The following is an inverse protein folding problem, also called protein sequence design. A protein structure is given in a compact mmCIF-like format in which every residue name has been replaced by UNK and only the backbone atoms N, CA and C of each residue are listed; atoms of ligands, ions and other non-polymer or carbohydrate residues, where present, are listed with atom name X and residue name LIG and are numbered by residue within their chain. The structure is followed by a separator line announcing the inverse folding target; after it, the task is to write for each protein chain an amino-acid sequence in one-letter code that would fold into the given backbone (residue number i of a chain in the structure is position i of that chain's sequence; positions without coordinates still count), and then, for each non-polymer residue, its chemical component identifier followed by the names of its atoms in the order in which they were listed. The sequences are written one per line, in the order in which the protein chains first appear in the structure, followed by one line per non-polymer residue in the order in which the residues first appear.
data_IF_504284449481
#
_entry.id   IF_504284449481
#
_cell.length_a   1.000
_cell.length_b   1.000
_cell.length_c   1.000
_cell.angle_alpha   90.00
_cell.angle_beta   90.00
_cell.angle_gamma   90.00
#
_symmetry.space_group_name_H-M   'P 1'
#
loop_
_entity.id
_entity.type
_entity.pdbx_description
1 polymer ?
#
# COMPACT_ATOMS: atom_id res chain seq x y z
N UNK A 1 31.47 6.76 63.29
CA UNK A 1 32.69 6.77 61.87
C UNK A 1 32.00 6.03 60.94
N UNK A 2 31.16 6.44 59.38
CA UNK A 2 30.89 5.69 58.89
C UNK A 2 31.92 5.71 57.79
N UNK A 3 32.68 4.93 57.51
CA UNK A 3 33.55 5.22 56.05
C UNK A 3 32.98 4.92 55.14
N UNK A 4 32.95 5.98 54.62
CA UNK A 4 32.33 6.16 53.10
C UNK A 4 33.08 4.98 52.30
N UNK A 5 33.38 3.66 52.40
CA UNK A 5 33.83 3.16 51.00
C UNK A 5 33.81 3.74 49.22
N UNK A 6 34.20 4.62 48.60
CA UNK A 6 34.38 4.99 47.22
C UNK A 6 35.67 3.89 46.85
N UNK A 7 34.28 3.68 45.56
CA UNK A 7 35.31 2.65 45.32
C UNK A 7 36.13 2.99 43.83
N UNK A 8 37.53 2.07 44.42
CA UNK A 8 38.35 2.89 43.29
C UNK A 8 37.94 3.16 41.91
N UNK A 9 39.13 4.46 41.61
CA UNK A 9 38.35 4.91 40.25
C UNK A 9 38.27 4.04 39.21
N UNK A 10 39.20 3.27 39.07
CA UNK A 10 39.30 1.87 38.00
C UNK A 10 38.41 1.38 37.78
N UNK A 11 37.52 0.55 39.15
CA UNK A 11 36.70 0.15 39.09
C UNK A 11 35.46 0.41 38.74
N UNK A 12 34.89 1.94 38.97
CA UNK A 12 34.01 2.59 37.97
C UNK A 12 33.95 2.08 36.61
N UNK A 13 35.49 2.70 36.33
CA UNK A 13 35.62 2.75 34.77
C UNK A 13 35.30 1.26 33.91
N UNK A 14 35.72 0.14 34.64
CA UNK A 14 35.57 -0.68 34.33
C UNK A 14 33.82 -1.56 34.51
N UNK A 15 33.30 -0.74 35.12
CA UNK A 15 31.91 -1.20 35.17
C UNK A 15 31.07 -0.44 33.78
N UNK A 16 31.68 0.77 33.73
CA UNK A 16 31.32 1.89 32.69
C UNK A 16 31.23 0.91 31.37
N UNK A 17 32.68 0.36 31.13
CA UNK A 17 33.08 -0.36 29.83
C UNK A 17 31.96 -1.70 29.85
N UNK A 18 32.03 -2.39 30.77
CA UNK A 18 31.16 -3.53 30.96
C UNK A 18 29.30 -3.14 30.69
N UNK A 19 29.08 -2.53 31.30
CA UNK A 19 27.59 -1.87 30.73
C UNK A 19 27.56 -1.21 29.10
N UNK A 20 28.58 -0.34 28.55
CA UNK A 20 28.80 0.06 27.53
C UNK A 20 28.31 -1.42 26.61
N UNK A 21 29.46 -2.51 26.54
CA UNK A 21 29.29 -3.76 26.09
C UNK A 21 28.52 -4.43 26.22
N UNK A 22 27.75 -4.61 27.20
CA UNK A 22 26.51 -4.97 27.42
C UNK A 22 25.31 -4.47 26.34
N UNK A 23 25.01 -3.40 26.52
CA UNK A 23 24.29 -2.35 25.61
C UNK A 23 24.82 -2.47 24.34
N UNK A 24 26.09 -2.54 23.67
CA UNK A 24 26.18 -2.83 22.30
C UNK A 24 26.06 -4.04 22.18
N UNK A 25 26.22 -5.42 22.68
CA UNK A 25 25.74 -6.85 22.58
C UNK A 25 24.19 -6.69 22.27
N UNK A 26 23.25 -6.16 23.05
CA UNK A 26 22.37 -6.17 23.30
C UNK A 26 21.16 -5.32 21.75
N UNK A 27 22.08 -4.73 22.20
CA UNK A 27 21.85 -3.71 20.32
C UNK A 27 21.82 -4.25 19.16
N UNK A 28 23.07 -5.05 19.10
CA UNK A 28 23.39 -5.58 18.29
C UNK A 28 22.49 -6.87 17.83
N UNK A 29 22.46 -7.61 18.93
CA UNK A 29 21.30 -8.79 18.67
C UNK A 29 20.11 -8.22 18.24
N UNK A 30 19.16 -7.06 18.79
CA UNK A 30 18.10 -6.46 18.76
C UNK A 30 17.68 -5.70 17.20
N UNK A 31 18.94 -5.53 16.63
CA UNK A 31 19.01 -4.81 15.39
C UNK A 31 18.43 -5.36 14.44
N UNK A 32 18.55 -6.74 14.04
CA UNK A 32 17.79 -7.19 12.97
C UNK A 32 16.39 -7.70 12.97
N UNK A 33 15.77 -7.35 14.33
CA UNK A 33 14.21 -7.49 14.72
C UNK A 33 13.42 -5.52 14.62
N UNK A 34 14.59 -4.63 14.74
CA UNK A 34 14.40 -3.37 14.84
C UNK A 34 14.54 -2.66 13.02
N UNK A 35 15.32 -3.44 12.33
CA UNK A 35 15.63 -3.02 11.13
C UNK A 35 13.87 -2.95 9.61
N UNK A 36 13.67 -3.88 10.07
CA UNK A 36 12.56 -4.24 9.11
C UNK A 36 11.74 -2.68 9.51
N UNK A 37 11.01 -2.65 10.79
CA UNK A 37 9.71 -1.69 11.04
C UNK A 37 10.56 -0.13 11.05
N UNK A 38 11.83 0.06 11.17
CA UNK A 38 12.32 1.46 10.74
C UNK A 38 12.47 1.28 9.36
N UNK A 39 12.86 0.78 8.69
CA UNK A 39 12.76 1.15 6.97
C UNK A 39 11.54 1.22 6.59
N UNK A 40 10.64 0.28 7.00
CA UNK A 40 9.06 0.77 6.62
C UNK A 40 8.99 2.22 7.03
N UNK A 41 9.25 2.41 8.59
CA UNK A 41 8.35 3.94 9.24
C UNK A 41 8.90 4.94 8.08
N UNK A 42 10.42 4.94 7.74
CA UNK A 42 11.34 5.79 7.04
C UNK A 42 10.74 5.48 5.42
N UNK A 43 10.12 5.03 4.99
CA UNK A 43 9.97 4.61 3.52
C UNK A 43 8.38 5.19 3.79
N UNK A 44 7.44 4.92 4.90
CA UNK A 44 6.26 5.52 4.76
C UNK A 44 6.55 6.70 4.65
N UNK A 45 7.24 7.54 5.73
CA UNK A 45 7.28 8.98 5.71
C UNK A 45 7.87 9.62 4.41
N UNK A 46 8.90 8.88 3.78
CA UNK A 46 9.10 9.73 2.49
C UNK A 46 7.92 9.58 1.62
N UNK A 47 7.70 8.53 1.23
CA UNK A 47 6.21 8.31 0.56
C UNK A 47 5.15 9.24 0.72
N UNK A 48 4.80 9.31 1.88
CA UNK A 48 3.67 10.47 2.48
C UNK A 48 4.35 12.13 2.66
N UNK A 49 5.07 12.20 2.35
CA UNK A 49 5.94 13.56 1.85
C UNK A 49 5.97 13.69 0.15
N UNK A 50 5.51 12.65 -0.43
CA UNK A 50 6.01 13.21 -2.38
C UNK A 50 4.85 13.29 -2.34
N UNK A 51 4.53 14.06 -3.69
CA UNK A 51 3.26 14.49 -4.17
C UNK A 51 2.76 13.23 -4.95
N UNK A 52 1.16 13.77 -5.28
CA UNK A 52 0.54 12.26 -5.17
C UNK A 52 0.80 12.39 -7.09
N UNK A 53 0.57 10.73 -7.90
CA UNK A 53 1.17 10.96 -9.07
C UNK A 53 -0.46 11.75 -9.96
N UNK A 54 -0.32 12.71 -10.97
CA UNK A 54 -1.07 13.03 -12.06
C UNK A 54 -0.99 12.32 -12.92
N UNK A 55 -0.70 11.02 -12.75
CA UNK A 55 -1.46 10.35 -13.73
C UNK A 55 -0.73 8.85 -13.57
N UNK A 56 -1.41 7.84 -13.59
CA UNK A 56 -1.57 6.31 -13.44
C UNK A 56 -1.17 5.31 -14.14
N UNK A 57 -0.68 4.21 -14.34
CA UNK A 57 -1.22 3.08 -15.24
C UNK A 57 -2.36 2.43 -14.72
N UNK A 58 -2.86 2.07 -15.85
CA UNK A 58 -4.32 0.85 -15.64
C UNK A 58 -3.41 0.05 -14.58
N UNK A 59 -4.26 -0.45 -13.82
CA UNK A 59 -3.71 -1.88 -12.59
C UNK A 59 -4.64 -2.86 -13.25
N UNK A 60 -4.73 -3.16 -14.97
CA UNK A 60 -4.99 -4.42 -15.13
C UNK A 60 -3.93 -4.90 -16.05
N UNK A 61 -3.43 -5.70 -15.78
CA UNK A 61 -1.97 -5.95 -17.21
C UNK A 61 -3.36 -6.25 -18.78
N UNK A 62 -2.72 -5.63 -19.76
CA UNK A 62 -2.88 -5.41 -21.15
C UNK A 62 -4.44 -4.91 -21.15
N UNK A 63 -4.80 -3.81 -20.48
CA UNK A 63 -5.85 -3.47 -20.45
C UNK A 63 -5.61 -1.90 -21.09
N UNK A 64 -5.92 -1.45 -22.33
CA UNK A 64 -5.38 0.01 -22.70
C UNK A 64 -6.61 0.93 -21.99
N UNK A 65 -5.69 2.04 -21.49
CA UNK A 65 -6.57 3.33 -21.25
C UNK A 65 -7.57 3.97 -21.93
N UNK A 66 -7.45 3.65 -23.20
CA UNK A 66 -8.38 3.70 -24.00
C UNK A 66 -9.84 3.21 -24.04
N UNK A 67 -9.59 2.37 -23.29
CA UNK A 67 -10.64 0.91 -23.48
C UNK A 67 -11.39 1.43 -21.74
N UNK A 68 -10.85 1.59 -21.15
CA UNK A 68 -11.78 2.44 -19.68
C UNK A 68 -12.83 3.34 -19.79
N UNK A 69 -14.05 2.83 -19.02
CA UNK A 69 -15.26 3.80 -19.18
C UNK A 69 -14.91 4.63 -17.77
N UNK A 70 -15.37 5.67 -18.07
CA UNK A 70 -16.10 6.09 -16.54
C UNK A 70 -17.41 6.18 -15.74
N UNK A 71 -16.95 5.22 -14.73
CA UNK A 71 -18.21 4.45 -14.32
C UNK A 71 -18.13 5.25 -12.29
N UNK A 72 -17.19 6.25 -12.55
CA UNK A 72 -17.35 7.03 -11.26
C UNK A 72 -18.96 7.82 -10.80
N UNK A 73 -19.50 7.72 -9.46
CA UNK A 73 -20.44 8.01 -9.05
C UNK A 73 -22.35 7.18 -9.36
N UNK A 74 -21.66 6.11 -10.42
CA UNK A 74 -22.76 5.52 -10.86
C UNK A 74 -23.31 4.72 -9.78
N UNK A 75 -24.70 4.88 -9.79
CA UNK A 75 -25.74 4.16 -8.76
C UNK A 75 -25.59 2.34 -8.36
N UNK A 76 -25.42 2.55 -7.23
CA UNK A 76 -25.17 1.06 -6.38
C UNK A 76 -26.41 0.39 -5.65
N UNK A 77 -26.54 -0.67 -5.24
CA UNK A 77 -27.48 -0.77 -4.26
C UNK A 77 -27.08 0.21 -2.89
N UNK A 78 -28.52 -0.09 -2.47
CA UNK A 78 -28.48 0.69 -0.93
C UNK A 78 -28.56 2.22 -1.16
N UNK A 79 -28.76 2.71 -2.50
CA UNK A 79 -28.33 4.36 -2.45
C UNK A 79 -27.04 4.70 -2.92
N UNK A 80 -25.85 3.72 -2.71
CA UNK A 80 -24.42 4.10 -2.42
C UNK A 80 -23.84 4.78 -3.64
N UNK A 81 -23.44 5.87 -3.97
CA UNK A 81 -22.49 6.00 -5.08
C UNK A 81 -21.37 5.14 -5.12
N UNK A 82 -20.81 4.83 -6.67
CA UNK A 82 -19.58 3.85 -7.15
C UNK A 82 -18.36 5.02 -6.56
N UNK A 83 -17.54 4.57 -5.43
CA UNK A 83 -16.45 5.09 -5.45
C UNK A 83 -15.33 4.70 -6.02
N UNK A 84 -14.83 4.21 -7.31
CA UNK A 84 -13.93 3.86 -7.78
C UNK A 84 -14.40 4.10 -9.11
N UNK A 85 -14.01 3.18 -9.79
CA UNK A 85 -14.01 2.72 -11.71
C UNK A 85 -13.76 0.89 -11.79
N UNK A 86 -15.36 0.38 -12.50
CA UNK A 86 -15.09 -0.83 -12.54
C UNK A 86 -14.02 -1.04 -14.15
N UNK A 87 -12.92 -2.14 -14.22
CA UNK A 87 -11.79 -1.93 -15.40
C UNK A 87 -12.67 -3.94 -15.51
N UNK A 88 -13.08 -4.07 -16.71
CA UNK A 88 -13.53 -5.00 -17.00
C UNK A 88 -12.66 -5.69 -17.91
N UNK A 89 -12.22 -7.15 -17.45
CA UNK A 89 -11.07 -8.39 -18.32
C UNK A 89 -11.44 -9.21 -17.82
N UNK A 90 -10.82 -11.09 -18.20
CA UNK A 90 -11.30 -11.88 -18.39
C UNK A 90 -10.57 -12.01 -16.85
N UNK A 91 -11.33 -13.13 -16.41
CA UNK A 91 -11.12 -13.94 -15.37
C UNK A 91 -9.88 -14.27 -14.87
N UNK A 92 -9.11 -13.89 -13.82
CA UNK A 92 -7.28 -14.58 -13.74
C UNK A 92 -6.31 -13.55 -14.45
N UNK A 93 -6.79 -12.61 -15.09
CA UNK A 93 -5.79 -11.47 -15.59
C UNK A 93 -5.27 -10.65 -14.38
N UNK A 94 -4.09 -10.68 -14.67
CA UNK A 94 -3.27 -10.02 -13.37
C UNK A 94 -3.73 -8.69 -13.18
N UNK A 95 -4.14 -8.37 -11.55
CA UNK A 95 -3.86 -7.04 -11.29
C UNK A 95 -2.55 -6.29 -10.38
N UNK A 96 -2.17 -5.41 -11.05
CA UNK A 96 -1.31 -4.41 -10.66
C UNK A 96 -1.18 -3.79 -10.02
N UNK A 97 -0.27 -3.36 -8.88
CA UNK A 97 -0.49 -1.71 -8.74
C UNK A 97 -0.60 -0.80 -9.12
N UNK A 98 -1.17 0.29 -9.57
CA UNK A 98 -1.04 1.49 -10.19
C UNK A 98 0.20 2.43 -9.86
N UNK A 99 0.59 2.52 -8.53
CA UNK A 99 1.51 3.00 -7.71
C UNK A 99 2.68 2.20 -7.15
N UNK A 100 3.63 2.94 -6.82
CA UNK A 100 4.90 2.47 -5.71
C UNK A 100 4.05 2.18 -4.22
N UNK A 101 4.35 1.37 -3.36
CA UNK A 101 3.76 1.93 -1.93
C UNK A 101 4.03 1.24 -0.89
N UNK A 102 3.13 0.96 -0.30
CA UNK A 102 3.31 0.07 1.05
C UNK A 102 2.01 -0.79 0.87
N UNK A 103 2.01 -2.49 1.33
CA UNK A 103 0.49 -3.12 0.90
C UNK A 103 0.29 -2.74 2.69
N UNK A 104 -0.99 -2.34 2.68
CA UNK A 104 -1.29 -2.25 4.16
C UNK A 104 -2.44 -2.55 4.76
N UNK A 105 -2.98 -3.74 3.29
CA UNK A 105 -4.03 -4.65 3.80
C UNK A 105 -4.40 -5.66 2.62
N UNK A 106 -4.09 -7.13 3.10
CA UNK A 106 -4.66 -7.93 2.34
C UNK A 106 -5.64 -8.88 2.93
N UNK A 107 -6.63 -9.16 2.25
CA UNK A 107 -7.89 -10.09 3.23
C UNK A 107 -9.01 -9.24 2.02
N UNK A 108 -10.59 -9.91 2.84
CA UNK A 108 -11.87 -9.83 2.70
C UNK A 108 -12.53 -8.74 3.44
N UNK A 109 -13.91 -8.52 2.78
CA UNK A 109 -14.83 -7.69 3.37
C UNK A 109 -16.20 -8.07 2.55
N UNK A 110 -17.39 -7.66 3.22
CA UNK A 110 -18.43 -7.74 2.47
C UNK A 110 -18.86 -7.31 0.97
N UNK A 111 -18.41 -5.79 0.54
CA UNK A 111 -18.86 -5.72 -0.29
C UNK A 111 -17.37 -5.29 -1.60
N UNK A 112 -16.27 -6.12 -0.95
CA UNK A 112 -15.14 -5.97 -2.52
C UNK A 112 -14.55 -7.71 -2.60
N UNK A 113 -14.97 -8.28 -1.13
CA UNK A 113 -14.68 -9.47 -1.64
C UNK A 113 -13.19 -9.35 -1.15
N UNK A 114 -12.31 -10.40 -2.00
CA UNK A 114 -11.03 -10.43 -1.61
C UNK A 114 -10.33 -9.19 -2.51
N UNK A 115 -9.52 -8.55 -1.48
CA UNK A 115 -9.35 -6.68 -1.32
C UNK A 115 -7.57 -6.92 -1.34
N UNK A 116 -6.92 -5.96 -1.58
CA UNK A 116 -5.69 -5.38 -1.22
C UNK A 116 -6.30 -3.97 -1.36
N UNK A 117 -5.12 -3.27 -0.36
CA UNK A 117 -4.83 -1.63 -0.29
C UNK A 117 -3.36 -1.91 -0.20
N UNK A 118 -3.14 -0.49 -0.70
CA UNK A 118 -1.77 0.38 -0.74
C UNK A 118 -1.78 1.32 -0.69
N UNK A 119 -0.98 1.78 -0.20
CA UNK A 119 -0.63 3.21 0.96
C UNK A 119 0.20 3.67 -0.22
N UNK A 120 -0.02 4.44 -1.59
CA UNK A 120 0.51 5.48 -2.43
C UNK A 120 1.56 6.73 -1.93
N UNK A 121 2.34 7.58 -2.59
CA UNK A 121 2.48 8.82 -2.59
C UNK A 121 0.95 9.72 -2.28
N UNK A 122 1.49 10.75 -1.38
CA UNK A 122 0.91 11.83 -0.68
C UNK A 122 -0.23 11.33 -0.27
N UNK A 123 0.15 10.08 0.70
CA UNK A 123 -0.83 9.21 1.56
C UNK A 123 -1.92 8.66 0.66
N UNK A 124 -2.01 8.71 -0.31
CA UNK A 124 -3.40 7.57 -1.04
C UNK A 124 -3.68 6.01 -0.67
N UNK A 125 -4.78 5.71 -0.61
CA UNK A 125 -5.24 4.40 -0.29
C UNK A 125 -5.24 3.93 -2.14
N UNK A 126 -4.66 3.21 -2.15
CA UNK A 126 -4.89 2.65 -4.09
C UNK A 126 -6.00 1.27 -3.02
N UNK A 127 -7.27 0.72 -3.58
CA UNK A 127 -8.13 0.09 -3.23
C UNK A 127 -8.37 -1.16 -4.59
N UNK A 128 -8.02 -1.96 -4.23
CA UNK A 128 -7.98 -3.09 -5.82
C UNK A 128 -8.86 -4.42 -5.09
N UNK A 129 -10.03 -4.46 -5.60
CA UNK A 129 -11.21 -5.46 -5.14
C UNK A 129 -12.03 -5.95 -5.79
N UNK A 130 -12.29 -7.29 -5.82
CA UNK A 130 -13.52 -8.47 -6.29
C UNK A 130 -12.10 -8.99 -7.21
N UNK A 131 -11.08 -9.80 -6.27
CA UNK A 131 -9.80 -10.27 -6.81
C UNK A 131 -10.83 -11.87 -6.87
N UNK A 132 -9.84 -12.64 -7.49
CA UNK A 132 -10.40 -13.93 -8.20
C UNK A 132 -9.59 -14.63 -6.47
N UNK A 133 -8.10 -14.03 -6.81
CA UNK A 133 -7.17 -14.67 -5.52
C UNK A 133 -6.07 -13.94 -5.54
N UNK A 134 -5.43 -13.97 -4.57
CA UNK A 134 -4.06 -12.85 -4.40
C UNK A 134 -3.01 -13.38 -4.95
N UNK A 135 -1.97 -12.60 -5.10
CA UNK A 135 -0.21 -12.79 -5.26
C UNK A 135 0.05 -13.06 -3.81
N UNK A 136 1.43 -13.15 -3.99
CA UNK A 136 1.73 -13.44 -2.73
C UNK A 136 2.35 -12.16 -2.21
N UNK A 137 1.53 -10.93 -2.68
CA UNK A 137 2.25 -9.85 -1.46
C UNK A 137 1.10 -10.08 0.25
N UNK A 138 1.98 -9.47 1.11
CA UNK A 138 1.69 -9.12 2.98
C UNK A 138 1.54 -7.59 2.95
N UNK A 139 0.56 -7.76 4.20
CA UNK A 139 0.70 -6.65 4.52
C UNK A 139 2.34 -6.01 4.82
N UNK A 140 2.37 -4.81 4.87
CA UNK A 140 4.11 -4.40 5.13
C UNK A 140 4.83 -4.39 4.25
N UNK A 141 4.34 -5.12 2.98
CA UNK A 141 5.78 -5.24 1.79
C UNK A 141 5.70 -3.60 1.23
N UNK A 142 6.64 -3.09 1.06
CA UNK A 142 7.07 -2.34 0.21
C UNK A 142 7.08 -2.45 -1.13
N UNK A 143 6.49 -2.60 -1.93
CA UNK A 143 5.97 -2.65 -3.39
C UNK A 143 6.26 -1.94 -4.37
N UNK A 144 6.95 -1.90 -5.37
CA UNK A 144 6.99 -0.92 -6.80
C UNK A 144 5.71 -1.05 -7.45
N UNK A 145 5.50 -0.08 -8.54
CA UNK A 145 4.18 0.18 -9.69
C UNK A 145 4.46 -1.14 -10.47
N UNK A 146 3.23 -2.05 -11.03
CA UNK A 146 3.62 -2.74 -11.58
C UNK A 146 4.06 -4.66 -11.25
N UNK A 147 3.91 -4.67 -9.59
CA UNK A 147 4.29 -5.38 -8.49
C UNK A 147 2.18 -6.34 -8.92
N UNK A 148 2.80 -7.50 -9.06
CA UNK A 148 0.95 -8.37 -9.31
C UNK A 148 0.60 -8.40 -7.62
N UNK A 149 -0.09 -7.87 -7.53
CA UNK A 149 -1.78 -8.18 -6.30
C UNK A 149 -2.34 -9.17 -5.94
N UNK A 150 -2.59 -9.57 -7.42
CA UNK A 150 -4.13 -10.65 -7.56
C UNK A 150 -4.12 -10.67 -8.81
N UNK A 151 -5.90 -11.48 -8.95
CA UNK A 151 -6.21 -11.90 -10.45
C UNK A 151 -7.67 -11.19 -10.35
N UNK A 152 -7.88 -10.75 -11.11
CA UNK A 152 -9.64 -10.18 -11.60
C UNK A 152 -10.47 -11.38 -11.29
N UNK A 153 -11.25 -11.24 -11.05
CA UNK A 153 -12.15 -11.87 -10.56
C UNK A 153 -13.68 -11.75 -9.98
N UNK A 154 -14.99 -11.85 -9.16
CA UNK A 154 -16.07 -11.43 -8.85
C UNK A 154 -16.56 -11.27 -7.75
N UNK A 155 -15.38 -11.46 -6.66
CA UNK A 155 -16.06 -11.88 -5.42
C UNK A 155 -16.66 -10.44 -4.72
N UNK A 156 -16.68 -10.67 -3.22
CA UNK A 156 -18.44 -10.16 -2.74
C UNK A 156 -19.14 -9.68 -3.45
N UNK A 157 -19.45 -8.25 -3.74
CA UNK A 157 -20.95 -8.05 -4.34
C UNK A 157 -20.57 -8.74 -5.91
N UNK A 158 -19.48 -8.12 -6.60
CA UNK A 158 -19.85 -8.77 -7.70
C UNK A 158 -20.20 -9.68 -8.47
N UNK A 159 -20.41 -10.85 -7.48
CA UNK A 159 -20.83 -11.94 -7.99
C UNK A 159 -22.23 -11.98 -8.82
N UNK A 160 -21.86 -12.94 -10.06
CA UNK A 160 -22.94 -12.79 -11.06
C UNK A 160 -22.74 -11.56 -11.66
N UNK A 161 -21.91 -10.98 -11.64
CA UNK A 161 -21.68 -9.65 -12.78
C UNK A 161 -20.17 -9.99 -13.80
N UNK A 162 -19.77 -9.76 -14.76
CA UNK A 162 -18.91 -9.80 -15.53
C UNK A 162 -17.67 -9.39 -14.71
N UNK A 163 -16.70 -10.23 -15.02
CA UNK A 163 -15.34 -10.14 -14.25
C UNK A 163 -15.08 -8.85 -13.94
N UNK A 164 -14.45 -8.02 -13.27
CA UNK A 164 -13.49 -6.89 -13.38
C UNK A 164 -12.85 -6.54 -12.21
N UNK A 165 -12.15 -5.38 -12.14
CA UNK A 165 -11.38 -4.78 -11.34
C UNK A 165 -12.34 -4.18 -10.58
N UNK A 166 -13.07 -3.48 -9.37
CA UNK A 166 -13.47 -2.41 -8.86
C UNK A 166 -11.87 -1.87 -8.15
N UNK A 167 -11.52 -0.66 -8.67
CA UNK A 167 -10.76 0.31 -8.32
C UNK A 167 -10.48 1.35 -7.91
N UNK A 168 -10.24 1.67 -6.33
CA UNK A 168 -11.01 3.15 -6.14
C UNK A 168 -9.16 3.57 -5.52
N UNK A 169 -9.18 5.00 -5.33
CA UNK A 169 -8.62 5.78 -4.65
C UNK A 169 -9.40 7.03 -3.73
N UNK A 170 -8.60 6.72 -2.63
CA UNK A 170 -8.84 7.22 -0.93
C UNK A 170 -7.68 8.33 -0.67
N UNK A 171 -8.51 9.49 -0.17
CA UNK A 171 -7.74 10.51 0.54
C UNK A 171 -7.83 10.71 1.98
N UNK A 172 -7.74 11.36 2.54
CA UNK A 172 -7.97 11.91 3.56
C UNK A 172 -9.28 12.78 3.70
N UNK A 173 -9.67 13.20 2.36
CA UNK A 173 -11.14 13.98 2.24
C UNK A 173 -12.35 12.99 1.50
N UNK A 174 -11.39 11.81 1.74
CA UNK A 174 -12.69 10.77 0.76
C UNK A 174 -12.05 10.20 -0.43
N UNK A 175 -13.22 9.39 -1.02
CA UNK A 175 -12.80 9.09 -2.03
C UNK A 175 -12.22 10.24 -3.68
N UNK A 176 -11.68 10.19 -4.59
CA UNK A 176 -11.66 10.94 -5.51
C UNK A 176 -11.75 9.86 -7.14
N UNK A 177 -12.07 10.54 -8.17
CA UNK A 177 -12.20 9.69 -9.36
C UNK A 177 -11.25 9.39 -9.97
N UNK A 178 -11.04 8.21 -10.09
CA UNK A 178 -9.40 7.28 -10.41
C UNK A 178 -9.45 7.56 -12.19
N UNK A 179 -10.58 7.61 -12.57
CA UNK A 179 -10.76 7.55 -14.27
C UNK A 179 -9.76 8.57 -14.60
N UNK A 180 -9.74 10.24 -14.68
CA UNK A 180 -9.01 10.68 -15.20
C UNK A 180 -7.49 10.77 -14.76
N UNK A 181 -6.91 10.29 -13.79
CA UNK A 181 -5.45 9.62 -13.30
C UNK A 181 -5.46 8.69 -14.23
N UNK A 182 -6.01 7.17 -14.91
CA UNK A 182 -5.49 6.77 -15.80
C UNK A 182 -5.90 6.44 -16.88
N UNK A 183 -6.72 7.49 -17.23
CA UNK A 183 -6.83 8.41 -18.64
C UNK A 183 -6.92 9.55 -18.67
N UNK A 184 -5.23 10.45 -19.10
CA UNK A 184 -5.09 11.61 -19.01
C UNK A 184 -5.32 12.06 -19.74
N UNK A 185 -5.56 13.12 -20.01
CA UNK A 185 -6.40 13.89 -21.05
C UNK A 185 -4.48 14.46 -22.16
N UNK A 186 -4.37 13.97 -23.75
CA UNK A 186 -3.27 14.16 -24.19
C UNK A 186 -3.02 15.73 -23.93
N UNK A 187 -1.62 16.09 -23.82
CA UNK A 187 -2.04 17.77 -24.28
C UNK A 187 -2.32 18.10 -25.49
N UNK A 188 -3.09 19.10 -25.48
CA UNK A 188 -3.37 19.65 -26.90
C UNK A 188 -2.42 20.07 -27.33
N UNK A 189 -1.36 19.56 -28.32
CA UNK A 189 0.05 20.24 -28.37
C UNK A 189 1.14 19.68 -28.52
N UNK A 190 1.11 18.07 -28.51
CA UNK A 190 2.31 17.04 -28.53
C UNK A 190 2.20 16.49 -29.95
N UNK A 191 2.11 17.48 -31.24
CA UNK A 191 2.27 16.52 -32.94
C UNK A 191 3.64 17.19 -33.12
#
# INVERSE_FOLDING_TARGET
MAASHLLPPVLAWVRRLAWLALWLGLSWLAWPWLQPPLERAIYAARLSARAAPAALPVPVAGVASRALRDTWHGARSGGRKHEGIDIFAPRGREVVSATEGIVTRVGTNQLGGNVVWVMGPGRQLHYYAHLDRYAGVRAGDIIAAGTVLGYVGTTGNARGTPPHLHYGIYTARGAINPYPLLRPAVPVGAR
#
